data_IF_471725260503
#
_entry.id   IF_471725260503
#
_cell.length_a   1.000
_cell.length_b   1.000
_cell.length_c   1.000
_cell.angle_alpha   90.00
_cell.angle_beta   90.00
_cell.angle_gamma   90.00
#
_symmetry.space_group_name_H-M   'P 1'
#
loop_
_entity.id
_entity.type
_entity.pdbx_description
1 polymer ?
#
# COMPACT_ATOMS: atom_id res chain seq x y z
N UNK A 1 -0.76 35.88 14.43
CA UNK A 1 -1.07 34.02 14.23
C UNK A 1 -1.52 33.81 12.80
N UNK A 2 -0.67 34.00 11.30
CA UNK A 2 -1.40 34.03 10.18
C UNK A 2 -1.00 33.03 9.67
N UNK A 3 -1.44 31.85 9.78
CA UNK A 3 -1.83 30.45 9.14
C UNK A 3 -2.27 30.47 7.85
N UNK A 4 -1.29 30.19 6.59
CA UNK A 4 -1.71 30.59 5.08
C UNK A 4 -3.27 29.40 4.48
N UNK A 5 -3.91 29.85 4.50
CA UNK A 5 -4.91 29.25 3.96
C UNK A 5 -4.40 28.36 2.46
N UNK A 6 -4.80 27.00 2.99
CA UNK A 6 -4.44 26.53 1.50
C UNK A 6 -5.40 27.28 0.55
N UNK A 7 -5.08 26.64 -0.63
CA UNK A 7 -6.11 26.95 -2.14
C UNK A 7 -7.01 26.10 -2.27
N UNK A 8 -7.93 25.80 -1.04
CA UNK A 8 -8.92 25.25 -1.13
C UNK A 8 -10.04 26.70 -1.09
N UNK A 9 -10.51 26.57 -2.42
CA UNK A 9 -12.12 27.61 -2.18
C UNK A 9 -13.18 27.09 -1.66
N UNK A 10 -13.00 26.38 -0.60
CA UNK A 10 -13.80 26.09 0.31
C UNK A 10 -12.84 26.59 1.73
N UNK A 11 -13.82 27.16 2.99
CA UNK A 11 -13.58 27.74 4.23
C UNK A 11 -13.32 26.17 5.24
N UNK A 12 -12.31 25.58 5.20
CA UNK A 12 -12.04 24.30 6.30
C UNK A 12 -11.81 25.39 7.41
N UNK A 13 -13.11 24.36 8.34
CA UNK A 13 -12.76 24.98 9.92
C UNK A 13 -12.69 23.80 10.72
N UNK A 14 -11.65 24.13 11.94
CA UNK A 14 -11.19 22.99 12.67
C UNK A 14 -12.50 22.73 13.98
N UNK A 15 -12.49 22.06 14.53
CA UNK A 15 -13.42 21.81 15.55
C UNK A 15 -12.78 20.96 16.44
N UNK A 16 -12.36 20.67 17.97
CA UNK A 16 -12.10 19.95 18.86
C UNK A 16 -13.76 19.52 19.91
N UNK A 17 -13.72 18.02 19.43
CA UNK A 17 -14.98 17.81 20.73
C UNK A 17 -14.65 16.52 21.52
N UNK A 18 -15.00 16.32 22.50
CA UNK A 18 -14.03 15.58 23.12
C UNK A 18 -12.34 15.39 23.03
N UNK A 19 -12.27 13.58 22.96
CA UNK A 19 -10.82 13.48 22.31
C UNK A 19 -10.87 13.19 20.98
N UNK A 20 -11.27 13.96 19.97
CA UNK A 20 -11.49 13.97 18.86
C UNK A 20 -11.64 15.31 18.47
N UNK A 21 -10.69 15.65 17.31
CA UNK A 21 -10.20 17.01 16.06
C UNK A 21 -10.84 16.39 15.13
N UNK A 22 -11.78 17.88 14.38
CA UNK A 22 -12.82 17.16 13.00
C UNK A 22 -12.52 18.54 12.10
N UNK A 23 -12.30 18.39 10.92
CA UNK A 23 -12.12 19.45 9.82
C UNK A 23 -13.72 19.14 9.30
N UNK A 24 -14.07 20.28 9.39
CA UNK A 24 -14.91 20.81 8.42
C UNK A 24 -15.23 21.88 7.52
N UNK A 25 -15.23 20.72 6.04
CA UNK A 25 -15.62 21.84 4.89
C UNK A 25 -17.07 21.95 4.74
N UNK A 26 -17.25 23.73 4.02
CA UNK A 26 -18.56 24.09 3.41
C UNK A 26 -18.65 23.74 2.56
N UNK A 27 -19.83 23.28 1.50
CA UNK A 27 -19.73 22.72 0.07
C UNK A 27 -21.27 22.78 0.10
N UNK A 28 -21.80 22.38 -1.24
CA UNK A 28 -23.55 22.30 -2.00
C UNK A 28 -23.92 21.20 -1.01
N UNK A 29 -25.19 21.17 -0.77
CA UNK A 29 -25.81 19.99 -0.03
C UNK A 29 -25.35 18.68 -1.56
N UNK A 30 -25.46 18.16 -2.08
CA UNK A 30 -24.95 17.55 -3.59
C UNK A 30 -23.81 16.97 -2.92
N UNK A 31 -22.86 18.11 -3.24
CA UNK A 31 -21.21 17.39 -3.11
C UNK A 31 -20.85 17.14 -1.72
N UNK A 32 -21.72 17.43 -0.54
CA UNK A 32 -21.63 17.23 0.41
C UNK A 32 -21.83 15.51 0.60
N UNK A 33 -22.97 15.08 0.81
CA UNK A 33 -23.30 13.62 0.52
C UNK A 33 -22.63 13.02 -0.67
N UNK A 34 -22.37 13.64 -1.59
CA UNK A 34 -21.78 12.57 -2.83
C UNK A 34 -20.08 12.45 -2.21
N UNK A 35 -19.09 13.39 -1.35
CA UNK A 35 -18.03 13.33 -1.24
C UNK A 35 -18.08 12.61 0.16
N UNK A 36 -18.97 12.56 0.91
CA UNK A 36 -19.50 11.47 2.26
C UNK A 36 -19.30 9.87 1.06
N UNK A 37 -20.17 9.82 0.24
CA UNK A 37 -20.44 8.35 -0.24
C UNK A 37 -19.14 8.20 -0.45
N UNK A 38 -18.38 8.48 -1.16
CA UNK A 38 -17.08 8.46 -2.00
C UNK A 38 -15.71 8.09 -1.09
N UNK A 39 -16.01 9.03 -0.11
CA UNK A 39 -15.12 8.35 1.19
C UNK A 39 -15.50 6.65 1.43
N UNK A 40 -16.85 6.28 1.95
CA UNK A 40 -16.62 5.49 1.94
C UNK A 40 -16.52 4.59 1.33
N UNK A 41 -17.41 4.57 0.13
CA UNK A 41 -16.86 3.26 -1.05
C UNK A 41 -15.46 3.20 -1.00
N UNK A 42 -14.66 4.04 -0.74
CA UNK A 42 -13.03 4.36 -0.85
C UNK A 42 -12.86 3.16 0.19
N UNK A 43 -12.99 3.93 1.57
CA UNK A 43 -12.33 2.68 2.75
C UNK A 43 -12.83 1.21 2.53
N UNK A 44 -14.01 1.22 1.96
CA UNK A 44 -14.34 -0.17 1.91
C UNK A 44 -13.68 -1.33 0.80
N UNK A 45 -12.89 -0.28 0.12
CA UNK A 45 -12.14 -1.23 -0.98
C UNK A 45 -10.49 -1.18 -0.02
N UNK A 46 -10.45 -0.68 0.93
CA UNK A 46 -9.29 -0.55 1.65
C UNK A 46 -8.10 0.79 1.01
N UNK A 47 -8.62 1.90 0.91
CA UNK A 47 -7.88 2.60 -0.27
C UNK A 47 -7.82 3.60 0.78
N UNK A 48 -7.06 4.51 1.39
CA UNK A 48 -6.56 5.45 2.73
C UNK A 48 -7.02 6.64 2.04
N UNK A 49 -7.74 6.90 2.77
CA UNK A 49 -8.67 8.23 2.62
C UNK A 49 -8.84 8.89 3.66
N UNK A 50 -8.85 10.07 3.61
CA UNK A 50 -9.98 11.02 5.24
C UNK A 50 -11.12 10.21 5.66
N UNK A 51 -11.03 10.41 7.12
CA UNK A 51 -12.14 9.04 8.06
C UNK A 51 -13.66 10.40 7.72
N UNK A 52 -14.30 9.86 7.25
CA UNK A 52 -15.78 10.91 6.95
C UNK A 52 -16.30 10.35 8.63
N UNK A 53 -16.78 11.87 8.84
CA UNK A 53 -17.58 12.03 10.54
C UNK A 53 -19.02 12.11 9.86
N UNK A 54 -19.48 12.44 9.17
CA UNK A 54 -21.04 13.10 8.97
C UNK A 54 -21.12 14.42 8.15
N UNK A 55 -21.87 14.35 7.31
CA UNK A 55 -22.57 15.48 6.53
C UNK A 55 -23.89 15.79 7.54
N UNK A 56 -23.79 17.79 7.28
CA UNK A 56 -24.68 18.40 8.38
C UNK A 56 -25.09 19.57 6.76
N UNK A 57 -26.71 19.48 6.24
CA UNK A 57 -27.60 20.57 5.53
C UNK A 57 -28.53 20.90 6.39
N UNK A 58 -27.82 22.77 6.38
CA UNK A 58 -28.69 23.81 6.64
C UNK A 58 -29.60 24.04 5.54
N UNK A 59 -30.65 24.11 5.63
CA UNK A 59 -32.02 24.52 4.96
C UNK A 59 -31.93 26.24 5.27
N UNK A 60 -31.71 27.02 3.64
CA UNK A 60 -31.99 28.30 3.92
C UNK A 60 -33.07 28.86 3.18
N UNK A 61 -33.23 29.92 3.48
CA UNK A 61 -34.53 30.98 2.96
C UNK A 61 -34.72 30.51 1.23
N UNK A 62 -35.94 30.50 0.40
CA UNK A 62 -35.89 30.53 -0.64
C UNK A 62 -35.31 31.69 -1.79
N UNK A 63 -34.45 32.43 -2.16
CA UNK A 63 -33.97 32.90 -2.85
C UNK A 63 -34.78 33.10 -4.09
N UNK A 64 -35.60 34.38 -4.77
CA UNK A 64 -36.30 34.78 -6.12
C UNK A 64 -35.12 35.04 -6.98
N UNK A 65 -35.10 34.06 -7.70
CA UNK A 65 -33.90 34.28 -9.15
C UNK A 65 -34.64 34.39 -10.60
N UNK A 66 -34.69 35.77 -11.24
CA UNK A 66 -35.31 36.17 -12.57
C UNK A 66 -34.56 34.86 -13.58
N UNK A 67 -35.43 34.56 -14.32
CA UNK A 67 -34.51 33.44 -15.36
C UNK A 67 -35.53 33.93 -16.56
N UNK A 68 -34.94 33.59 -17.66
CA UNK A 68 -35.42 34.27 -19.33
C UNK A 68 -37.09 33.94 -19.11
N UNK A 69 -37.66 32.76 -17.86
CA UNK A 69 -38.60 32.05 -18.37
C UNK A 69 -39.81 32.73 -17.13
N UNK A 70 -38.97 33.05 -16.23
CA UNK A 70 -39.78 33.39 -15.18
C UNK A 70 -39.44 33.62 -13.96
N UNK A 71 -39.99 33.97 -13.11
CA UNK A 71 -39.48 33.69 -11.32
C UNK A 71 -39.06 32.08 -11.27
N UNK A 72 -37.76 32.01 -10.34
CA UNK A 72 -37.83 31.05 -9.68
C UNK A 72 -37.26 30.85 -8.43
N UNK A 73 -37.57 29.97 -7.71
CA UNK A 73 -36.99 29.78 -6.26
C UNK A 73 -36.08 28.98 -6.16
N UNK A 74 -34.23 29.34 -6.17
CA UNK A 74 -33.62 29.04 -5.52
C UNK A 74 -33.56 28.59 -4.28
N UNK A 75 -33.29 27.85 -3.54
CA UNK A 75 -32.52 26.90 -2.01
C UNK A 75 -31.02 28.23 -1.71
N UNK A 76 -31.03 28.63 -0.36
CA UNK A 76 -29.74 29.01 -0.59
C UNK A 76 -29.11 28.11 0.43
N UNK A 77 -29.35 26.59 0.19
CA UNK A 77 -29.34 25.55 1.54
C UNK A 77 -27.51 25.98 1.55
N UNK A 78 -26.70 25.13 2.45
CA UNK A 78 -25.86 25.16 2.81
C UNK A 78 -25.20 23.75 3.20
N UNK A 79 -23.95 23.21 2.91
CA UNK A 79 -24.20 21.80 3.56
C UNK A 79 -22.59 21.91 4.14
N UNK A 80 -22.25 21.03 4.91
CA UNK A 80 -20.68 20.96 5.26
C UNK A 80 -20.30 19.70 5.42
N UNK A 81 -19.37 19.10 5.01
CA UNK A 81 -18.78 17.72 5.26
C UNK A 81 -17.56 17.78 6.65
N UNK A 82 -18.02 16.49 7.39
CA UNK A 82 -17.12 16.72 8.45
C UNK A 82 -16.06 15.31 8.06
N UNK A 83 -15.01 15.34 8.43
CA UNK A 83 -14.15 14.83 8.57
C UNK A 83 -13.15 14.60 9.77
N UNK A 84 -12.56 13.42 10.38
CA UNK A 84 -11.66 13.32 11.18
C UNK A 84 -10.47 13.75 11.11
N UNK A 85 -9.57 14.65 12.08
CA UNK A 85 -8.62 15.36 12.00
C UNK A 85 -7.36 14.70 12.82
N UNK A 86 -6.63 13.69 12.09
CA UNK A 86 -5.91 12.89 12.55
C UNK A 86 -4.09 13.63 12.84
N UNK A 87 -3.84 14.08 13.83
CA UNK A 87 -2.58 14.50 14.52
C UNK A 87 -1.47 14.48 13.96
N UNK A 88 -1.35 13.20 13.38
CA UNK A 88 -0.22 12.26 12.63
C UNK A 88 -0.23 12.74 10.84
N UNK A 89 -1.23 13.85 10.04
CA UNK A 89 -0.77 13.87 9.01
C UNK A 89 0.06 15.24 8.62
N UNK A 90 0.58 15.06 7.94
CA UNK A 90 1.79 16.57 7.41
C UNK A 90 0.94 17.23 6.25
N UNK A 91 0.33 18.63 6.37
CA UNK A 91 0.27 19.19 5.14
C UNK A 91 1.14 18.85 4.10
N UNK A 92 0.58 18.90 2.78
CA UNK A 92 1.29 19.43 1.55
C UNK A 92 2.37 20.50 1.51
N UNK A 93 2.43 21.70 2.31
CA UNK A 93 3.52 22.97 2.37
C UNK A 93 4.72 22.10 3.03
N UNK A 94 4.65 20.89 4.30
CA UNK A 94 6.00 20.66 4.52
C UNK A 94 6.30 19.65 3.52
N UNK A 95 5.93 19.01 2.71
CA UNK A 95 6.40 18.87 1.48
C UNK A 95 7.36 19.70 0.85
N UNK A 96 7.49 20.13 0.59
CA UNK A 96 8.33 21.71 -0.20
C UNK A 96 9.27 21.93 0.62
N UNK A 97 8.93 22.05 2.20
CA UNK A 97 10.39 22.35 3.41
C UNK A 97 11.23 21.45 3.49
N UNK A 98 11.09 20.23 3.18
CA UNK A 98 11.89 19.13 3.16
C UNK A 98 13.04 19.15 2.59
N UNK A 99 14.07 19.80 3.59
CA UNK A 99 15.06 19.37 3.30
C UNK A 99 15.47 18.01 3.70
N UNK A 100 15.16 17.23 3.12
CA UNK A 100 15.08 15.65 3.52
C UNK A 100 16.06 14.98 2.60
N UNK A 101 16.80 14.29 3.24
CA UNK A 101 17.91 13.20 2.82
C UNK A 101 17.34 12.61 1.40
N UNK A 102 17.43 12.12 0.30
CA UNK A 102 17.03 11.59 -0.76
C UNK A 102 16.12 10.67 -1.11
N UNK A 103 16.45 9.93 0.40
CA UNK A 103 15.49 8.46 0.96
C UNK A 103 14.62 8.76 1.67
N UNK A 104 14.42 9.96 1.85
CA UNK A 104 13.17 10.16 3.01
C UNK A 104 12.15 10.71 1.54
N UNK A 105 12.68 11.62 0.23
CA UNK A 105 11.39 11.89 -0.50
C UNK A 105 11.28 10.86 -1.07
N UNK A 106 12.43 9.76 -1.55
CA UNK A 106 11.66 8.57 -2.24
C UNK A 106 10.69 8.23 -1.50
N UNK A 107 10.69 7.51 -0.07
CA UNK A 107 9.89 6.65 0.66
C UNK A 107 8.37 7.41 0.39
N UNK A 108 7.87 8.94 0.47
CA UNK A 108 7.18 9.65 0.31
C UNK A 108 6.64 9.50 -1.08
N UNK A 109 7.38 9.70 -1.98
CA UNK A 109 6.74 9.16 -3.70
C UNK A 109 6.31 8.09 -3.73
N UNK A 110 6.88 7.00 -2.94
CA UNK A 110 6.81 5.63 -2.89
C UNK A 110 5.11 5.43 -2.35
N UNK A 111 5.05 6.13 -1.50
CA UNK A 111 3.51 5.77 -0.69
C UNK A 111 2.64 6.38 -1.51
N UNK A 112 3.13 7.48 -2.78
CA UNK A 112 1.93 8.29 -3.53
C UNK A 112 2.08 6.95 -4.23
N UNK A 113 3.40 6.55 -5.28
CA UNK A 113 2.99 5.51 -6.19
C UNK A 113 1.77 4.83 -5.44
N UNK A 114 1.90 3.82 -4.39
CA UNK A 114 1.03 3.38 -3.87
C UNK A 114 0.09 3.59 -4.32
N UNK A 115 -0.55 4.97 -3.65
CA UNK A 115 -2.07 5.33 -3.41
C UNK A 115 -2.76 5.31 -4.87
N UNK A 116 -2.09 5.96 -5.77
CA UNK A 116 -2.39 5.94 -7.23
C UNK A 116 -2.55 4.65 -7.65
N UNK A 117 -1.89 3.78 -7.59
CA UNK A 117 -1.57 2.42 -7.92
C UNK A 117 -2.98 1.58 -7.61
N UNK A 118 -3.48 1.75 -6.25
CA UNK A 118 -4.09 1.06 -5.51
C UNK A 118 -5.97 1.74 -6.16
N UNK A 119 -6.07 3.31 -6.48
CA UNK A 119 -6.73 3.74 -6.72
C UNK A 119 -7.52 2.83 -8.25
N UNK A 120 -6.26 3.46 -8.88
CA UNK A 120 -6.45 2.77 -10.89
C UNK A 120 -6.86 1.03 -10.47
N UNK A 121 -6.32 0.44 -10.13
CA UNK A 121 -6.15 -0.82 -10.16
C UNK A 121 -7.77 -1.11 -9.75
N UNK A 122 -8.30 -0.22 -8.94
CA UNK A 122 -9.93 -0.65 -8.32
C UNK A 122 -11.11 0.58 -9.48
N UNK A 123 -10.48 0.89 -10.75
CA UNK A 123 -11.10 1.21 -11.48
C UNK A 123 -11.65 2.93 -11.07
N UNK A 124 -10.92 3.56 -10.41
CA UNK A 124 -11.58 4.85 -10.01
C UNK A 124 -10.38 5.70 -10.68
N UNK A 125 -11.13 7.40 -11.13
CA UNK A 125 -10.58 7.85 -11.24
C UNK A 125 -10.15 8.74 -10.20
N UNK A 126 -9.60 9.93 -9.68
CA UNK A 126 -9.55 10.76 -8.37
C UNK A 126 -9.53 11.57 -9.33
N UNK A 127 -9.96 12.58 -10.53
CA UNK A 127 -9.97 13.41 -11.01
C UNK A 127 -9.24 14.75 -10.09
N UNK A 128 -8.96 15.51 -9.52
CA UNK A 128 -8.35 16.43 -8.61
C UNK A 128 -7.18 16.10 -7.94
N UNK A 129 -6.43 14.97 -9.15
CA UNK A 129 -4.65 14.59 -7.79
C UNK A 129 -3.94 15.65 -8.09
N UNK A 130 -3.80 16.03 -6.90
CA UNK A 130 -2.50 17.16 -6.58
C UNK A 130 -1.83 17.22 -5.12
N UNK A 131 -0.77 17.93 -4.96
CA UNK A 131 -0.18 17.62 -3.53
C UNK A 131 -1.19 18.35 -2.84
N UNK A 132 -2.00 19.25 -3.18
CA UNK A 132 -3.10 20.14 -2.45
C UNK A 132 -4.02 18.93 -1.92
N UNK A 133 -4.14 17.94 -2.77
CA UNK A 133 -5.56 17.18 -2.36
C UNK A 133 -5.01 15.83 -1.78
N UNK A 134 -3.97 15.89 -1.27
CA UNK A 134 -3.17 14.88 0.06
C UNK A 134 -2.13 14.66 0.64
N UNK A 135 -2.28 13.80 1.71
CA UNK A 135 -1.60 13.67 2.67
C UNK A 135 -0.43 12.83 3.10
N UNK A 136 0.39 13.09 3.52
CA UNK A 136 1.27 11.42 4.13
C UNK A 136 0.99 12.17 5.96
N UNK A 137 0.65 10.58 6.23
CA UNK A 137 0.56 10.09 7.58
C UNK A 137 1.44 8.84 8.38
N UNK A 138 2.15 9.31 9.06
CA UNK A 138 2.88 8.27 9.28
C UNK A 138 2.42 7.17 10.60
N UNK A 139 2.24 5.70 9.79
CA UNK A 139 1.56 4.26 10.51
C UNK A 139 2.57 3.97 10.95
N UNK A 140 1.84 2.99 11.91
CA UNK A 140 3.04 2.17 12.85
C UNK A 140 2.49 0.66 12.77
N UNK A 141 3.47 0.01 12.06
CA UNK A 141 3.46 -1.49 11.43
C UNK A 141 4.09 -2.08 12.28
N UNK A 142 3.37 -3.20 13.02
CA UNK A 142 3.93 -3.88 13.57
C UNK A 142 3.56 -5.73 12.83
N UNK A 143 4.73 -6.03 13.35
CA UNK A 143 4.96 -7.66 12.80
C UNK A 143 4.69 -8.56 13.56
N UNK A 144 4.45 -9.96 13.70
CA UNK A 144 4.19 -10.89 13.70
C UNK A 144 4.85 -10.66 15.59
N UNK A 145 5.79 -10.54 15.83
CA UNK A 145 6.39 -10.21 17.13
C UNK A 145 6.01 -9.16 18.22
N UNK A 146 4.84 -7.99 17.39
CA UNK A 146 4.86 -6.83 18.58
C UNK A 146 6.16 -5.62 18.23
N UNK A 147 6.82 -6.06 17.07
CA UNK A 147 7.96 -4.58 16.62
C UNK A 147 7.35 -4.17 15.97
N UNK A 148 7.32 -2.61 16.36
CA UNK A 148 7.12 -1.53 15.60
C UNK A 148 8.09 -0.79 14.90
N UNK A 149 7.35 -1.06 13.11
CA UNK A 149 7.88 0.38 12.49
C UNK A 149 7.36 1.11 12.33
N UNK A 150 7.86 2.39 11.54
CA UNK A 150 7.40 3.74 11.33
C UNK A 150 7.40 3.53 9.46
N UNK A 151 5.93 3.25 8.84
CA UNK A 151 6.02 3.58 7.35
C UNK A 151 5.13 4.90 7.67
N UNK A 152 5.44 5.66 6.01
CA UNK A 152 4.57 6.65 5.21
C UNK A 152 3.60 5.91 4.46
N UNK A 153 2.38 6.16 4.80
CA UNK A 153 1.16 6.48 3.55
C UNK A 153 0.44 7.33 3.11
N UNK A 154 0.42 7.49 1.79
CA UNK A 154 -0.18 8.66 1.00
C UNK A 154 -1.50 8.65 1.50
N UNK A 155 -2.40 9.90 1.38
CA UNK A 155 -3.72 9.37 1.62
C UNK A 155 -4.08 10.47 0.59
N UNK A 156 -6.11 10.20 0.23
CA UNK A 156 -6.60 11.03 -0.54
C UNK A 156 -7.44 11.58 0.56
N UNK A 157 -7.05 13.22 0.28
CA UNK A 157 -7.32 14.03 1.16
C UNK A 157 -8.73 15.08 0.48
N UNK A 158 -9.42 14.50 -0.53
CA UNK A 158 -9.97 15.66 -1.46
C UNK A 158 -11.00 14.19 -2.40
N UNK A 159 -12.46 14.11 -1.42
CA UNK A 159 -13.02 13.01 -3.02
C UNK A 159 -13.96 13.69 -3.78
N UNK A 160 -14.28 14.50 -3.63
CA UNK A 160 -15.61 15.60 -4.15
C UNK A 160 -15.43 15.40 -5.94
N UNK A 161 -14.26 15.00 -6.60
CA UNK A 161 -13.98 14.66 -7.69
C UNK A 161 -13.91 13.40 -8.24
N UNK A 162 -13.83 12.65 -7.05
CA UNK A 162 -13.71 10.71 -7.38
C UNK A 162 -15.18 10.38 -7.59
N UNK A 163 -14.59 9.63 -9.21
CA UNK A 163 -15.31 8.66 -9.51
C UNK A 163 -15.34 7.56 -10.42
N UNK A 164 -16.13 6.44 -9.96
CA UNK A 164 -15.78 5.10 -10.11
C UNK A 164 -15.94 4.54 -11.51
N UNK A 165 -15.24 4.37 -12.45
CA UNK A 165 -15.58 3.55 -13.26
C UNK A 165 -15.53 2.62 -13.81
N UNK A 166 -16.54 1.88 -14.87
CA UNK A 166 -16.34 0.57 -14.90
C UNK A 166 -15.06 -0.05 -15.87
N UNK A 167 -14.41 0.74 -16.50
CA UNK A 167 -12.58 0.45 -16.03
C UNK A 167 -12.42 1.69 -17.01
N UNK A 168 -10.91 1.93 -16.28
CA UNK A 168 -10.27 3.19 -16.26
C UNK A 168 -9.22 2.75 -17.39
N UNK A 169 -8.73 3.56 -18.47
CA UNK A 169 -8.38 3.19 -19.61
C UNK A 169 -6.96 4.04 -19.44
N UNK A 170 -5.69 3.38 -19.63
CA UNK A 170 -3.79 3.80 -19.92
C UNK A 170 -3.83 4.90 -19.83
N UNK A 171 -4.27 5.64 -21.13
CA UNK A 171 -4.34 7.01 -21.07
C UNK A 171 -4.72 8.04 -19.85
N UNK A 172 -5.60 7.75 -19.01
CA UNK A 172 -6.16 8.43 -17.66
C UNK A 172 -5.92 8.64 -17.26
N UNK A 173 -5.37 6.87 -16.79
CA UNK A 173 -4.18 6.75 -15.63
C UNK A 173 -2.70 7.67 -15.51
N UNK A 174 -2.01 7.80 -16.90
CA UNK A 174 -1.31 8.40 -17.59
C UNK A 174 -1.45 9.71 -16.69
N UNK A 175 -2.69 10.46 -17.64
CA UNK A 175 -2.68 12.12 -17.62
C UNK A 175 -3.06 12.32 -15.75
N UNK A 176 -3.67 11.30 -14.72
CA UNK A 176 -3.56 11.94 -13.29
C UNK A 176 -2.11 11.86 -12.86
N UNK A 177 -1.33 10.92 -13.21
CA UNK A 177 -0.01 11.47 -13.23
C UNK A 177 0.98 12.66 -13.43
N UNK A 178 0.88 12.93 -15.04
CA UNK A 178 1.37 13.81 -15.32
C UNK A 178 0.75 15.47 -14.61
N UNK A 179 -0.56 14.91 -14.19
CA UNK A 179 -1.39 16.25 -14.06
C UNK A 179 -0.67 16.43 -12.64
N UNK A 180 -0.67 15.32 -11.40
CA UNK A 180 -0.08 15.47 -10.48
C UNK A 180 1.68 16.02 -10.45
N UNK A 181 2.21 16.11 -11.29
CA UNK A 181 3.10 16.29 -11.81
C UNK A 181 3.57 17.44 -11.71
N UNK A 182 2.66 18.02 -12.55
CA UNK A 182 2.79 19.32 -12.84
C UNK A 182 2.48 20.45 -11.79
N UNK A 183 1.47 19.57 -11.01
CA UNK A 183 1.48 20.46 -9.35
C UNK A 183 2.53 20.10 -8.31
N UNK A 184 3.43 19.53 -8.98
CA UNK A 184 4.77 19.28 -8.35
C UNK A 184 5.61 20.45 -8.54
N UNK A 185 5.70 20.93 -10.11
CA UNK A 185 6.14 21.91 -10.56
C UNK A 185 5.91 22.82 -10.07
N UNK A 186 4.88 23.60 -10.02
CA UNK A 186 4.07 24.65 -9.38
C UNK A 186 4.64 25.07 -8.04
N UNK A 187 4.26 24.17 -7.23
CA UNK A 187 4.80 23.91 -5.99
C UNK A 187 6.64 24.12 -6.22
N UNK A 188 7.25 23.81 -6.41
CA UNK A 188 8.97 23.90 -6.41
C UNK A 188 8.72 25.70 -7.02
N UNK A 189 7.97 25.91 -8.10
CA UNK A 189 8.43 27.52 -8.11
C UNK A 189 8.04 28.61 -7.49
N UNK A 190 6.67 28.03 -6.68
CA UNK A 190 6.66 29.09 -5.45
C UNK A 190 7.46 28.75 -4.25
N UNK A 191 8.30 27.69 -4.22
CA UNK A 191 9.48 28.01 -3.13
C UNK A 191 10.34 28.28 -3.86
N UNK A 192 11.01 29.07 -4.97
CA UNK A 192 12.11 29.33 -5.70
C UNK A 192 11.64 30.95 -5.50
N UNK A 193 10.31 31.06 -5.25
CA UNK A 193 9.85 32.58 -5.07
C UNK A 193 10.51 33.17 -3.39
N UNK A 194 9.92 32.33 -2.68
CA UNK A 194 10.16 32.51 -1.35
C UNK A 194 11.87 32.40 -0.76
N UNK A 195 12.21 31.21 -1.49
CA UNK A 195 14.04 30.99 -1.05
C UNK A 195 14.52 31.16 -2.45
N UNK A 196 15.18 31.72 -2.86
CA UNK A 196 15.93 31.46 -4.29
C UNK A 196 17.48 30.84 -3.97
N UNK A 197 17.84 30.39 -3.06
CA UNK A 197 18.88 29.85 -2.70
C UNK A 197 18.64 28.52 -2.17
N UNK A 198 17.15 28.22 -2.06
CA UNK A 198 16.60 26.45 -2.00
C UNK A 198 17.39 25.73 -2.87
N UNK A 199 17.92 24.50 -1.86
CA UNK A 199 18.87 23.16 -2.42
C UNK A 199 17.24 22.76 -3.04
N UNK A 200 17.06 22.52 -4.57
CA UNK A 200 15.78 22.17 -5.03
C UNK A 200 16.18 20.52 -5.38
N UNK A 201 15.13 19.78 -5.02
CA UNK A 201 15.22 18.37 -5.41
C UNK A 201 14.88 18.47 -7.30
N UNK A 202 15.47 17.43 -7.58
CA UNK A 202 15.62 16.84 -9.02
C UNK A 202 14.15 16.57 -9.61
N UNK A 203 13.17 17.38 -10.25
CA UNK A 203 11.95 16.80 -10.32
C UNK A 203 11.77 16.35 -11.56
N UNK A 204 12.51 15.96 -12.54
CA UNK A 204 12.73 14.86 -12.99
C UNK A 204 12.75 13.65 -12.75
N UNK A 205 14.28 13.72 -11.87
CA UNK A 205 14.43 12.23 -11.10
C UNK A 205 13.15 11.80 -10.24
N UNK A 206 12.72 12.85 -9.74
CA UNK A 206 11.85 12.23 -9.18
C UNK A 206 10.28 12.04 -9.30
N UNK A 207 10.05 12.42 -10.83
CA UNK A 207 8.81 11.85 -11.79
C UNK A 207 9.00 10.74 -12.23
N UNK A 208 10.31 10.72 -12.60
CA UNK A 208 10.93 9.12 -13.25
C UNK A 208 10.39 8.09 -11.99
N UNK A 209 10.67 8.42 -10.97
CA UNK A 209 10.78 7.41 -9.51
C UNK A 209 9.57 7.31 -9.45
N UNK A 210 8.51 8.33 -9.38
CA UNK A 210 6.81 8.06 -8.88
C UNK A 210 6.79 7.08 -10.28
N UNK A 211 6.60 7.42 -11.65
CA UNK A 211 6.09 6.69 -12.27
C UNK A 211 6.69 4.71 -12.64
N UNK A 212 8.06 4.74 -12.13
CA UNK A 212 8.45 3.43 -12.06
C UNK A 212 7.88 2.85 -11.06
N UNK A 213 7.59 3.30 -9.95
CA UNK A 213 7.37 3.19 -8.47
C UNK A 213 5.97 2.37 -8.47
N UNK A 214 5.21 3.59 -9.33
CA UNK A 214 3.59 3.46 -9.73
C UNK A 214 3.44 2.29 -10.70
N UNK A 215 3.88 1.89 -11.38
CA UNK A 215 3.99 0.66 -12.37
C UNK A 215 3.96 -0.48 -12.02
N UNK A 216 5.48 -0.59 -11.05
CA UNK A 216 5.44 -1.98 -10.12
C UNK A 216 4.42 -2.14 -9.11
N UNK A 217 4.27 -1.17 -8.73
CA UNK A 217 2.61 -1.35 -7.60
C UNK A 217 1.57 -1.82 -8.46
N UNK A 218 1.23 -1.19 -9.41
CA UNK A 218 -0.24 -1.42 -10.35
C UNK A 218 0.12 -2.99 -11.27
N UNK A 219 1.13 -3.28 -11.60
CA UNK A 219 1.38 -4.15 -11.96
C UNK A 219 1.70 -5.01 -11.10
N UNK A 220 2.39 -5.37 -9.92
CA UNK A 220 1.69 -6.06 -8.59
C UNK A 220 0.51 -6.57 -8.03
N UNK A 221 -0.58 -5.33 -8.57
CA UNK A 221 -2.02 -5.84 -7.82
C UNK A 221 -2.54 -6.60 -8.93
N UNK A 222 -2.13 -6.09 -10.56
CA UNK A 222 -2.94 -6.80 -11.47
C UNK A 222 -1.97 -8.47 -11.07
N UNK A 223 -0.75 -8.39 -10.86
CA UNK A 223 -0.46 -10.08 -10.57
C UNK A 223 -0.96 -11.05 -9.82
N UNK A 224 -1.54 -10.48 -8.45
CA UNK A 224 -2.26 -10.63 -7.49
C UNK A 224 -3.48 -10.95 -7.70
N UNK A 225 -4.38 -10.34 -8.53
CA UNK A 225 -5.88 -10.26 -9.12
C UNK A 225 -5.94 -11.93 -10.04
N UNK A 226 -5.13 -11.63 -11.00
CA UNK A 226 -4.37 -12.80 -11.81
C UNK A 226 -4.27 -14.06 -11.61
N UNK A 227 -3.33 -14.05 -10.29
CA UNK A 227 -3.25 -15.81 -9.49
C UNK A 227 -3.92 -16.03 -8.71
N UNK A 228 -5.20 -14.61 -8.17
CA UNK A 228 -6.10 -15.56 -7.81
C UNK A 228 -7.11 -16.20 -8.71
N UNK A 229 -7.52 -15.25 -9.50
CA UNK A 229 -8.05 -15.81 -10.65
C UNK A 229 -7.77 -17.18 -10.47
N UNK A 230 -6.54 -17.36 -11.27
CA UNK A 230 -5.86 -18.79 -11.81
C UNK A 230 -5.95 -19.77 -10.72
N UNK A 231 -5.45 -19.63 -9.05
CA UNK A 231 -5.20 -20.64 -8.53
C UNK A 231 -6.04 -20.66 -7.19
N UNK A 232 -7.16 -19.52 -7.05
CA UNK A 232 -8.07 -20.30 -6.65
C UNK A 232 -7.35 -18.70 -4.95
N UNK A 233 -6.16 -19.09 -4.54
CA UNK A 233 -5.39 -18.69 -3.50
C UNK A 233 -5.02 -16.89 -3.22
N UNK A 234 -5.98 -16.03 -2.44
CA UNK A 234 -5.56 -15.22 -1.98
C UNK A 234 -4.29 -14.58 -1.92
N UNK A 235 -3.67 -13.71 -2.56
CA UNK A 235 -2.04 -13.38 -2.27
C UNK A 235 -2.05 -12.75 -0.75
N UNK A 236 -3.23 -12.19 -0.25
CA UNK A 236 -2.39 -11.46 1.05
C UNK A 236 -3.41 -12.34 2.18
N UNK A 237 -4.47 -13.14 2.04
CA UNK A 237 -4.72 -14.08 2.97
C UNK A 237 -3.62 -15.03 3.14
N UNK A 238 -3.79 -16.41 1.82
CA UNK A 238 -2.75 -17.17 2.15
C UNK A 238 -1.48 -17.09 1.94
N UNK A 239 -1.02 -16.08 1.59
CA UNK A 239 0.55 -15.97 1.43
C UNK A 239 1.03 -15.25 2.89
N UNK A 240 -0.02 -14.56 3.37
CA UNK A 240 0.67 -13.67 4.00
C UNK A 240 1.19 -12.44 3.39
N UNK A 241 1.14 -12.11 2.42
CA UNK A 241 1.13 -10.49 2.14
C UNK A 241 2.06 -10.66 0.54
N UNK A 242 2.25 -10.67 -0.44
CA UNK A 242 3.40 -10.52 -1.29
C UNK A 242 3.46 -8.92 -1.69
N UNK A 243 4.61 -8.60 -1.24
CA UNK A 243 5.36 -7.28 -2.08
C UNK A 243 6.03 -6.89 -2.74
N UNK A 244 6.47 -8.39 -3.61
CA UNK A 244 7.13 -8.11 -4.71
C UNK A 244 6.63 -9.01 -6.29
N UNK A 245 6.74 -8.31 -6.69
CA UNK A 245 5.91 -9.41 -8.54
C UNK A 245 7.14 -10.86 -8.68
N UNK A 246 8.27 -10.73 -8.03
CA UNK A 246 9.11 -11.99 -7.95
C UNK A 246 8.76 -12.99 -7.57
N UNK A 247 7.98 -12.71 -6.68
CA UNK A 247 7.38 -13.86 -5.12
C UNK A 247 6.67 -14.54 -5.76
N UNK A 248 5.48 -13.37 -6.41
CA UNK A 248 4.18 -14.24 -6.93
C UNK A 248 4.00 -15.36 -8.18
N UNK A 249 5.59 -14.86 -9.34
CA UNK A 249 5.35 -15.71 -10.22
C UNK A 249 6.64 -16.84 -9.99
N UNK A 250 7.34 -16.99 -8.68
CA UNK A 250 8.32 -17.78 -8.59
C UNK A 250 6.93 -18.83 -8.02
N UNK A 251 6.33 -18.60 -6.85
CA UNK A 251 5.02 -19.36 -6.21
C UNK A 251 3.81 -19.85 -6.75
N UNK A 252 3.40 -19.13 -8.15
CA UNK A 252 2.54 -19.96 -9.57
C UNK A 252 3.50 -20.71 -9.99
N UNK A 253 4.91 -20.45 -10.39
CA UNK A 253 5.63 -21.73 -10.76
C UNK A 253 5.61 -23.55 -10.16
N UNK A 254 6.01 -22.74 -8.72
CA UNK A 254 5.50 -24.03 -7.92
C UNK A 254 4.61 -24.43 -8.14
N UNK A 255 3.30 -23.88 -7.77
CA UNK A 255 2.43 -24.45 -8.20
C UNK A 255 1.85 -25.03 -9.57
N UNK A 256 2.40 -25.01 -10.62
CA UNK A 256 2.10 -25.38 -11.95
C UNK A 256 3.42 -26.83 -11.78
N UNK A 257 3.92 -26.74 -11.39
CA UNK A 257 5.18 -27.60 -11.37
C UNK A 257 4.68 -28.90 -10.51
N UNK A 258 4.06 -28.68 -9.10
CA UNK A 258 2.89 -29.15 -8.29
C UNK A 258 1.74 -29.95 -9.30
N UNK A 259 1.12 -29.30 -9.63
CA UNK A 259 0.15 -29.49 -10.41
C UNK A 259 0.66 -30.56 -11.85
N UNK A 260 2.08 -30.55 -12.31
CA UNK A 260 2.38 -31.64 -13.14
C UNK A 260 2.45 -32.57 -12.41
N UNK A 261 3.45 -33.03 -11.33
CA UNK A 261 3.65 -33.99 -10.37
C UNK A 261 2.17 -34.87 -9.96
N UNK A 262 1.55 -34.21 -9.61
CA UNK A 262 0.10 -34.76 -9.21
C UNK A 262 -0.40 -35.56 -10.93
N UNK A 263 -0.30 -34.78 -11.63
CA UNK A 263 -1.38 -35.02 -12.96
C UNK A 263 -0.37 -36.69 -13.48
N UNK A 264 0.51 -36.51 -13.03
CA UNK A 264 1.63 -38.17 -13.97
C UNK A 264 1.44 -38.41 -12.48
N UNK A 265 1.42 -38.57 -11.70
CA UNK A 265 0.74 -39.23 -10.54
C UNK A 265 -0.40 -39.91 -10.74
N UNK A 266 -1.78 -39.75 -10.94
CA UNK A 266 -2.80 -39.74 -11.26
C UNK A 266 -3.36 -40.30 -12.81
N UNK A 267 -2.39 -40.22 -13.22
CA UNK A 267 -2.83 -40.77 -15.14
C UNK A 267 -3.87 -39.84 -15.44
N UNK A 268 -3.87 -38.71 -15.53
CA UNK A 268 -5.01 -37.67 -15.90
C UNK A 268 -4.84 -36.34 -15.40
N UNK A 269 -5.09 -35.36 -16.12
CA UNK A 269 -5.13 -33.67 -15.56
C UNK A 269 -5.68 -33.56 -14.91
N UNK A 270 -5.02 -32.34 -13.32
CA UNK A 270 -5.57 -32.17 -12.38
C UNK A 270 -5.50 -30.35 -12.83
N UNK A 271 -6.89 -29.99 -12.26
CA UNK A 271 -7.03 -28.58 -12.37
C UNK A 271 -5.68 -28.12 -11.32
N UNK A 272 -5.22 -26.59 -12.05
CA UNK A 272 -4.67 -26.17 -11.33
C UNK A 272 -5.48 -25.45 -9.89
N UNK A 273 -6.35 -25.41 -9.48
CA UNK A 273 -7.30 -24.57 -8.46
C UNK A 273 -6.95 -25.49 -7.51
N UNK A 274 -7.36 -27.04 -8.33
CA UNK A 274 -6.96 -28.47 -6.91
C UNK A 274 -5.47 -28.14 -7.10
N UNK A 275 -4.54 -28.33 -7.59
CA UNK A 275 -3.27 -28.39 -7.46
C UNK A 275 -2.75 -27.22 -6.43
N UNK A 276 -3.47 -25.80 -6.58
CA UNK A 276 -2.54 -25.33 -5.68
C UNK A 276 -3.49 -24.64 -4.68
N UNK A 277 -4.85 -25.98 -3.95
CA UNK A 277 -4.83 -26.01 -2.18
C UNK A 277 -4.26 -26.94 -1.99
N UNK A 278 -4.17 -28.10 -3.06
CA UNK A 278 -3.24 -29.12 -2.91
C UNK A 278 -1.51 -29.25 -2.12
N UNK A 279 -1.14 -27.94 -2.98
CA UNK A 279 0.31 -27.41 -3.14
C UNK A 279 0.28 -26.78 -1.45
N UNK A 280 -0.88 -25.59 -1.68
CA UNK A 280 -0.60 -24.65 -0.17
C UNK A 280 -0.61 -25.83 1.15
N UNK A 281 -1.67 -26.59 1.06
CA UNK A 281 -1.76 -27.52 2.44
C UNK A 281 -0.79 -28.97 2.33
N UNK A 282 -0.03 -28.94 1.85
CA UNK A 282 0.66 -30.44 2.26
C UNK A 282 2.25 -30.19 1.57
N UNK A 283 1.96 -28.53 1.32
CA UNK A 283 4.12 -28.00 1.60
C UNK A 283 4.20 -26.51 1.80
N UNK A 284 3.24 -25.80 1.34
CA UNK A 284 3.48 -24.11 2.10
C UNK A 284 3.13 -24.48 3.52
N UNK A 285 1.92 -24.47 4.30
CA UNK A 285 1.77 -24.31 5.46
C UNK A 285 2.51 -25.41 6.59
N UNK A 286 2.66 -26.79 6.12
CA UNK A 286 3.70 -27.66 6.57
C UNK A 286 4.88 -27.19 6.87
N UNK A 287 5.66 -26.06 5.59
CA UNK A 287 6.82 -25.47 6.01
C UNK A 287 7.03 -24.11 6.81
N UNK A 288 5.62 -23.43 6.68
CA UNK A 288 5.56 -22.54 7.57
C UNK A 288 5.46 -22.50 8.86
N UNK A 289 4.87 -23.58 9.64
CA UNK A 289 4.66 -24.48 10.72
C UNK A 289 5.50 -24.77 11.11
N UNK A 290 7.04 -25.23 10.29
CA UNK A 290 8.38 -25.55 10.83
C UNK A 290 8.83 -24.40 11.51
N UNK A 291 9.04 -23.35 10.36
CA UNK A 291 9.44 -21.74 10.87
C UNK A 291 8.91 -21.48 11.63
N UNK A 292 7.63 -21.56 12.21
CA UNK A 292 7.13 -21.32 13.62
C UNK A 292 7.89 -22.07 14.67
N UNK A 293 7.61 -23.07 14.44
CA UNK A 293 8.47 -24.39 15.86
C UNK A 293 9.96 -23.62 15.83
N UNK A 294 10.65 -23.28 14.85
CA UNK A 294 12.01 -22.51 15.02
C UNK A 294 11.78 -21.20 15.41
N UNK A 295 11.06 -20.30 15.92
CA UNK A 295 10.96 -19.44 15.75
C UNK A 295 12.11 -18.47 14.94
N UNK A 296 11.71 -18.72 13.52
CA UNK A 296 12.62 -18.01 12.52
C UNK A 296 11.99 -16.45 12.27
N UNK A 297 10.72 -16.26 12.38
CA UNK A 297 10.60 -14.87 12.17
C UNK A 297 10.74 -13.73 13.10
N UNK A 298 11.24 -14.19 14.65
CA UNK A 298 11.93 -13.33 15.75
C UNK A 298 13.46 -12.90 15.04
N UNK A 299 13.76 -13.38 13.75
CA UNK A 299 15.24 -12.86 13.69
C UNK A 299 15.13 -12.73 12.11
N UNK A 300 14.03 -12.26 11.47
CA UNK A 300 13.85 -11.63 10.28
C UNK A 300 12.26 -10.50 10.38
N UNK A 301 12.57 -9.81 11.01
CA UNK A 301 11.69 -8.64 11.09
C UNK A 301 11.20 -7.85 10.27
N UNK A 302 9.47 -8.03 9.73
CA UNK A 302 9.32 -7.51 8.41
C UNK A 302 9.11 -8.28 7.00
N UNK A 303 9.61 -9.27 7.41
CA UNK A 303 9.57 -10.17 6.38
C UNK A 303 8.35 -10.86 6.43
N UNK A 304 7.44 -11.24 4.62
CA UNK A 304 6.32 -11.88 4.58
C UNK A 304 6.72 -13.36 4.89
N UNK A 305 6.03 -14.27 5.41
CA UNK A 305 6.05 -15.47 5.44
C UNK A 305 6.60 -16.00 3.88
N UNK A 306 6.07 -15.61 2.83
CA UNK A 306 5.95 -15.86 1.38
C UNK A 306 7.29 -15.36 0.95
N UNK A 307 8.21 -14.92 0.97
CA UNK A 307 9.60 -13.74 1.05
C UNK A 307 10.23 -14.89 1.47
N UNK A 308 10.06 -15.41 3.10
CA UNK A 308 10.95 -16.36 3.65
C UNK A 308 10.90 -17.54 3.39
N UNK A 309 9.83 -18.14 2.62
CA UNK A 309 9.59 -19.50 2.26
C UNK A 309 10.25 -19.41 0.39
N UNK A 310 10.14 -18.58 -0.01
CA UNK A 310 11.12 -18.96 -0.89
C UNK A 310 12.76 -18.54 -0.94
N UNK A 311 13.27 -17.74 -0.15
CA UNK A 311 14.88 -17.78 0.14
C UNK A 311 15.15 -19.16 0.53
N UNK A 312 14.32 -19.46 1.57
CA UNK A 312 15.15 -20.39 2.67
C UNK A 312 14.56 -21.28 1.68
N UNK A 313 13.69 -21.92 0.85
CA UNK A 313 13.68 -22.85 0.18
C UNK A 313 14.41 -23.21 -1.01
N UNK A 314 15.08 -21.94 -1.53
CA UNK A 314 16.05 -21.81 -2.70
C UNK A 314 17.15 -21.93 -1.56
N UNK A 315 17.58 -21.52 -1.05
CA UNK A 315 18.97 -21.80 -0.04
C UNK A 315 18.78 -23.45 0.14
N UNK A 316 17.88 -24.02 0.33
CA UNK A 316 17.81 -25.65 0.49
C UNK A 316 18.84 -26.00 -0.60
N UNK A 317 18.00 -25.54 -1.42
CA UNK A 317 17.86 -26.48 -3.16
C UNK A 317 19.35 -26.40 -3.36
N UNK A 318 20.05 -24.78 -3.01
CA UNK A 318 21.85 -25.03 -3.64
C UNK A 318 22.52 -26.09 -2.30
N UNK A 319 22.41 -26.02 -1.09
CA UNK A 319 22.58 -26.88 -0.31
C UNK A 319 22.83 -27.97 -0.82
N UNK A 320 21.18 -28.55 -1.12
CA UNK A 320 21.26 -29.93 -1.83
C UNK A 320 22.27 -30.38 -2.54
N UNK A 321 22.44 -29.16 -3.72
CA UNK A 321 22.93 -29.69 -4.90
C UNK A 321 24.33 -29.49 -4.54
N UNK A 322 25.09 -28.69 -3.84
CA UNK A 322 25.99 -28.96 -3.27
C UNK A 322 26.27 -30.28 -2.23
N UNK A 323 25.68 -30.79 -1.54
CA UNK A 323 25.59 -31.84 -0.75
C UNK A 323 25.75 -33.31 -1.68
N UNK A 324 25.27 -32.96 -2.34
CA UNK A 324 24.62 -34.56 -3.32
C UNK A 324 23.06 -35.29 -2.79
N UNK A 325 22.22 -34.29 -2.28
CA UNK A 325 21.27 -35.39 -1.03
C UNK A 325 20.67 -34.26 -0.78
N UNK A 326 19.20 -34.60 -0.37
CA UNK A 326 18.53 -33.41 0.66
C UNK A 326 18.80 -33.19 2.07
N UNK A 327 19.52 -32.05 2.30
CA UNK A 327 20.17 -31.28 3.56
C UNK A 327 18.38 -31.29 4.07
N UNK A 328 17.30 -31.21 4.09
CA UNK A 328 16.10 -31.03 4.82
C UNK A 328 16.29 -29.73 4.99
N UNK A 329 14.74 -29.40 5.22
CA UNK A 329 14.45 -28.15 6.12
C UNK A 329 15.20 -27.84 7.41
N UNK A 330 15.22 -28.15 8.11
CA UNK A 330 15.36 -27.57 9.24
C UNK A 330 17.00 -27.15 9.15
N UNK A 331 17.91 -27.86 8.64
CA UNK A 331 19.23 -27.37 8.67
C UNK A 331 19.73 -26.42 7.18
N UNK A 332 18.58 -26.43 6.29
CA UNK A 332 18.54 -25.31 5.83
C UNK A 332 17.92 -23.76 6.15
N UNK A 333 17.24 -23.55 7.00
CA UNK A 333 16.12 -22.90 7.78
C UNK A 333 17.63 -22.66 8.50
N UNK A 334 18.67 -23.44 9.41
CA UNK A 334 19.55 -22.84 10.53
C UNK A 334 21.23 -22.84 9.49
N UNK A 335 21.14 -23.14 7.99
CA UNK A 335 21.91 -22.65 7.36
C UNK A 335 22.16 -21.11 6.64
N UNK A 336 20.74 -20.91 6.16
CA UNK A 336 20.45 -19.52 6.07
C UNK A 336 20.17 -18.34 6.87
N UNK A 337 19.53 -18.82 8.26
CA UNK A 337 20.01 -18.29 9.34
C UNK A 337 21.45 -17.97 9.98
N UNK A 338 22.25 -18.50 9.67
CA UNK A 338 23.83 -18.84 9.85
C UNK A 338 24.43 -16.92 8.84
N UNK A 339 23.86 -16.83 7.84
CA UNK A 339 24.95 -16.38 6.98
C UNK A 339 23.82 -15.60 6.64
N UNK A 340 22.96 -14.81 7.22
CA UNK A 340 22.36 -13.76 7.09
C UNK A 340 22.24 -12.99 8.51
N UNK A 341 22.17 -14.06 9.54
CA UNK A 341 21.87 -13.54 10.91
C UNK A 341 22.54 -12.38 10.92
N UNK A 342 22.15 -10.98 11.18
CA UNK A 342 23.07 -10.00 11.59
C UNK A 342 23.02 -9.86 13.16
N UNK A 343 21.88 -10.32 13.60
CA UNK A 343 21.87 -10.67 15.16
C UNK A 343 23.03 -11.88 15.83
N UNK A 344 23.63 -11.60 16.57
CA UNK A 344 24.97 -12.38 17.65
C UNK A 344 24.19 -13.20 18.27
N UNK A 345 22.76 -13.07 19.05
CA UNK A 345 22.69 -13.97 19.73
C UNK A 345 21.66 -14.79 18.70
N UNK A 346 21.67 -14.34 17.41
CA UNK A 346 20.66 -15.60 16.80
C UNK A 346 21.92 -16.75 16.20
N UNK A 347 23.10 -16.10 15.75
CA UNK A 347 24.50 -16.89 15.43
C UNK A 347 24.79 -17.78 16.71
N UNK A 348 24.62 -17.81 18.09
CA UNK A 348 25.13 -18.13 18.97
C UNK A 348 23.76 -19.46 19.71
N UNK A 349 23.16 -19.08 19.18
CA UNK A 349 21.74 -20.34 19.19
C UNK A 349 21.26 -21.53 17.96
N UNK A 350 21.99 -20.62 16.59
CA UNK A 350 21.81 -21.53 15.55
C UNK A 350 23.58 -22.87 15.95
N UNK A 351 24.69 -21.94 16.31
CA UNK A 351 25.68 -22.53 17.07
C UNK A 351 25.59 -23.82 17.60
N UNK A 352 24.90 -23.25 18.79
CA UNK A 352 24.31 -24.42 19.70
C UNK A 352 23.83 -25.37 19.11
N UNK A 353 22.69 -25.35 18.59
CA UNK A 353 21.74 -26.25 17.89
C UNK A 353 22.45 -26.76 17.25
N UNK A 354 23.22 -26.63 15.70
CA UNK A 354 24.23 -27.44 14.98
C UNK A 354 25.16 -28.47 16.07
N UNK A 355 25.71 -27.91 17.08
CA UNK A 355 26.31 -28.62 17.57
C UNK A 355 25.46 -29.75 18.86
N UNK A 356 24.39 -29.80 18.59
CA UNK A 356 23.61 -30.41 19.05
C UNK A 356 23.00 -31.49 18.05
N UNK A 357 22.99 -31.37 17.06
CA UNK A 357 22.40 -31.60 15.62
C UNK A 357 23.81 -32.84 15.29
N UNK A 358 24.80 -32.35 15.01
CA UNK A 358 26.03 -32.87 14.96
C UNK A 358 26.34 -34.47 16.02
N UNK A 359 26.14 -34.51 17.08
CA UNK A 359 26.09 -35.22 18.22
C UNK A 359 25.51 -36.40 17.66
N UNK A 360 24.00 -36.07 17.19
CA UNK A 360 23.30 -37.49 16.35
C UNK A 360 23.68 -37.84 15.46
N UNK A 361 24.12 -37.43 14.52
CA UNK A 361 24.73 -37.74 12.88
C UNK A 361 25.53 -38.28 12.66
N UNK A 362 26.62 -38.67 14.18
CA UNK A 362 27.92 -39.18 14.37
C UNK A 362 27.83 -40.35 15.22
N UNK A 363 26.15 -40.98 15.27
CA UNK A 363 26.25 -42.57 15.71
C UNK A 363 25.51 -43.33 14.65
#
# INVERSE_FOLDING_TARGET
MNFRAGLSRHVVRFLKAGPYSYAIKETSPYNAVYEFENYIKLIAKGIHTLIPAGTVIVKGLPIEVKTRTGISYQTDDRAFIITLLESTALPDSYLAKLNFKDSNRKQILKAISELFAVIHFHNIYWGDASLANMMIRFVKEKDAHGRVRTALKAVLADAETVEFLPSISENLRKNELENFHESMEWMREDLILLDKDAALPDLESDHQYLKSSYNNFYGLYQLKADFFTETGLDPDFHLKGIVNPVTIKEIRKQIEEHKWYLSEKANNEINIIDAAIHWYESIYLPTLGEFEKIGIYKYFPFRTPAMLYLEIMTHKYYMSEKAGYDTGIKEAVYSYASDLGNDPNFLKFVKKIIRTVLKFVKK
#
